data_IF_986892724031
#
_entry.id   IF_986892724031
#
_cell.length_a   1.000
_cell.length_b   1.000
_cell.length_c   1.000
_cell.angle_alpha   90.00
_cell.angle_beta   90.00
_cell.angle_gamma   90.00
#
_symmetry.space_group_name_H-M   'P 1'
#
loop_
_entity.id
_entity.type
_entity.pdbx_description
1 polymer ?
#
# COMPACT_ATOMS: atom_id res chain seq x y z
N UNK A 1 13.83 -3.28 -3.62
CA UNK A 1 14.17 -2.83 -2.42
C UNK A 1 15.59 -3.28 -1.84
N UNK A 2 16.42 -3.11 -0.64
CA UNK A 2 17.64 -3.03 -0.19
C UNK A 2 17.73 -4.80 -0.31
N UNK A 3 16.82 -5.63 -0.21
CA UNK A 3 17.11 -6.70 -0.02
C UNK A 3 17.26 -7.55 -1.70
N UNK A 4 16.95 -7.21 -2.75
CA UNK A 4 16.92 -7.11 -3.76
C UNK A 4 15.09 -8.28 -4.44
N UNK A 5 14.25 -7.72 -3.57
CA UNK A 5 12.81 -8.10 -3.46
C UNK A 5 12.29 -6.83 -4.96
N UNK A 6 11.75 -7.04 -5.84
CA UNK A 6 10.99 -6.00 -6.83
C UNK A 6 9.74 -5.62 -6.22
N UNK A 7 9.02 -4.64 -6.14
CA UNK A 7 7.90 -4.26 -5.99
C UNK A 7 7.52 -3.35 -7.30
N UNK A 8 5.94 -4.13 -7.84
CA UNK A 8 5.93 -3.27 -8.45
C UNK A 8 5.02 -2.22 -8.86
N UNK A 9 5.05 -1.09 -9.29
CA UNK A 9 4.74 0.43 -8.99
C UNK A 9 4.39 1.15 -10.35
N UNK A 10 3.54 1.62 -10.72
CA UNK A 10 3.02 2.07 -11.92
C UNK A 10 3.22 4.35 -11.24
N UNK A 11 3.44 4.94 -12.14
CA UNK A 11 3.64 6.10 -11.89
C UNK A 11 3.51 7.06 -13.13
N UNK A 12 2.11 8.10 -12.59
CA UNK A 12 1.51 8.77 -13.20
C UNK A 12 2.37 9.87 -13.31
N UNK A 13 3.26 10.51 -14.49
CA UNK A 13 3.72 11.95 -14.57
C UNK A 13 2.70 12.88 -15.39
N UNK A 14 2.62 13.99 -14.81
CA UNK A 14 2.05 14.99 -15.63
C UNK A 14 2.78 15.46 -16.79
N UNK A 15 2.52 15.50 -18.17
CA UNK A 15 2.23 16.01 -19.62
C UNK A 15 3.75 17.42 -19.38
N UNK A 16 2.69 18.23 -18.15
CA UNK A 16 3.47 19.22 -18.18
C UNK A 16 4.87 19.34 -17.26
N UNK A 17 5.64 19.88 -18.47
CA UNK A 17 7.11 19.69 -17.94
C UNK A 17 7.80 20.98 -17.56
N UNK A 18 6.80 22.42 -17.76
CA UNK A 18 7.29 23.24 -17.43
C UNK A 18 8.38 23.58 -15.70
N UNK A 19 7.33 22.44 -14.90
CA UNK A 19 7.90 22.74 -13.39
C UNK A 19 8.17 20.95 -12.89
N UNK A 20 8.96 21.17 -11.95
CA UNK A 20 9.16 20.00 -11.46
C UNK A 20 8.00 19.70 -10.05
N UNK A 21 7.17 18.36 -10.48
CA UNK A 21 6.23 18.45 -9.23
C UNK A 21 6.72 17.63 -8.20
N UNK A 22 5.77 17.56 -7.00
CA UNK A 22 6.15 16.79 -5.96
C UNK A 22 5.16 15.48 -6.48
N UNK A 23 5.82 14.08 -5.66
CA UNK A 23 4.97 13.16 -6.11
C UNK A 23 4.21 12.56 -4.73
N UNK A 24 3.26 11.99 -4.91
CA UNK A 24 2.08 11.70 -3.88
C UNK A 24 1.79 10.51 -4.20
N UNK A 25 1.93 9.26 -2.96
CA UNK A 25 2.67 8.25 -3.38
C UNK A 25 1.26 7.76 -2.27
N UNK A 26 0.85 6.34 -2.73
CA UNK A 26 0.09 5.33 -2.12
C UNK A 26 0.51 3.86 -2.08
N UNK A 27 1.12 3.44 -1.46
CA UNK A 27 1.09 1.67 -1.00
C UNK A 27 -0.20 0.70 -0.39
N UNK A 28 -0.34 0.42 -1.33
CA UNK A 28 -1.62 -1.07 -1.09
C UNK A 28 -1.61 -2.28 -1.42
N UNK A 29 -2.58 -3.65 -0.32
CA UNK A 29 -2.42 -5.01 -0.80
C UNK A 29 -3.50 -5.06 -1.85
N UNK A 30 -4.00 -3.98 -2.13
CA UNK A 30 -5.67 -4.40 -3.17
C UNK A 30 -5.33 -3.99 -4.87
N UNK A 31 -4.50 -4.92 -4.77
CA UNK A 31 -3.81 -4.26 -6.25
C UNK A 31 -3.68 -2.75 -6.82
N UNK A 32 -3.25 -2.67 -7.88
CA UNK A 32 -3.02 -1.03 -8.19
C UNK A 32 -3.42 -1.14 -9.70
N UNK A 33 -4.09 -2.01 -10.44
CA UNK A 33 -4.74 -2.36 -11.36
C UNK A 33 -5.19 -0.96 -11.85
N UNK A 34 -5.09 -0.71 -13.45
CA UNK A 34 -4.81 -1.79 -14.42
C UNK A 34 -3.10 -1.51 -14.38
N UNK A 35 -2.82 -2.85 -14.78
CA UNK A 35 -1.18 -3.57 -15.74
C UNK A 35 -1.20 -3.04 -16.81
N UNK A 36 0.35 -2.60 -17.04
CA UNK A 36 0.63 -2.01 -18.39
C UNK A 36 1.03 -0.62 -18.30
N UNK A 37 1.82 -0.73 -19.36
CA UNK A 37 2.27 0.80 -19.66
C UNK A 37 1.23 1.76 -20.66
N UNK A 38 -0.01 0.96 -21.06
CA UNK A 38 -0.99 1.37 -22.34
C UNK A 38 -2.01 1.45 -21.06
N UNK A 39 -2.42 0.83 -19.98
CA UNK A 39 -3.39 1.20 -19.29
C UNK A 39 -3.89 2.10 -18.31
N UNK A 40 -4.54 2.90 -18.12
CA UNK A 40 -4.90 4.15 -17.09
C UNK A 40 -5.51 3.60 -16.05
N UNK A 41 -5.48 3.98 -15.10
CA UNK A 41 -6.74 4.44 -14.21
C UNK A 41 -7.46 5.32 -14.36
N UNK A 42 -8.73 5.31 -13.81
CA UNK A 42 -9.79 6.20 -14.56
C UNK A 42 -9.95 7.59 -13.46
N UNK A 43 -9.13 7.19 -12.04
CA UNK A 43 -8.75 8.30 -11.24
C UNK A 43 -7.24 8.56 -10.46
N UNK A 44 -7.03 9.20 -10.46
CA UNK A 44 -5.85 9.68 -9.63
C UNK A 44 -6.21 10.78 -8.28
N UNK A 45 -4.90 10.17 -7.22
CA UNK A 45 -4.75 10.99 -5.85
C UNK A 45 -6.35 10.61 -5.40
N UNK A 46 -5.89 10.50 -4.14
CA UNK A 46 -7.17 10.38 -2.91
C UNK A 46 -8.96 11.66 -3.19
N UNK A 47 -8.32 12.50 -3.84
CA UNK A 47 -9.69 13.20 -4.24
C UNK A 47 -9.86 14.11 -5.58
N UNK A 48 -11.03 14.57 -6.10
CA UNK A 48 -10.69 15.04 -7.53
C UNK A 48 -10.29 16.46 -7.43
N UNK A 49 -10.19 16.92 -6.33
CA UNK A 49 -9.38 18.38 -6.20
C UNK A 49 -7.26 18.50 -6.11
N UNK A 50 -7.02 17.31 -5.51
CA UNK A 50 -5.62 16.75 -5.66
C UNK A 50 -5.65 16.40 -7.07
N UNK A 51 -6.13 15.17 -7.41
CA UNK A 51 -6.00 15.19 -8.94
C UNK A 51 -6.03 16.48 -10.35
N UNK A 52 -6.45 17.49 -10.01
CA UNK A 52 -6.03 18.58 -10.22
C UNK A 52 -4.93 19.52 -10.16
N UNK A 53 -4.21 19.22 -8.92
CA UNK A 53 -3.42 19.98 -8.43
C UNK A 53 -2.13 19.52 -9.21
N UNK A 54 -1.63 18.50 -10.01
CA UNK A 54 -0.39 18.44 -10.89
C UNK A 54 0.32 17.84 -9.64
N UNK A 55 0.39 16.35 -9.46
CA UNK A 55 1.70 15.17 -8.95
C UNK A 55 1.97 14.47 -9.57
N UNK A 56 3.30 13.96 -9.53
CA UNK A 56 3.49 12.74 -10.33
C UNK A 56 3.13 11.62 -9.40
N UNK A 57 1.44 10.96 -9.87
CA UNK A 57 0.87 10.01 -8.76
C UNK A 57 1.75 8.55 -8.70
N UNK A 58 2.05 8.07 -7.75
CA UNK A 58 2.73 6.70 -7.55
C UNK A 58 1.56 5.77 -6.91
N UNK A 59 1.90 4.88 -7.41
CA UNK A 59 0.57 3.47 -6.58
C UNK A 59 1.84 2.30 -6.45
N UNK A 60 1.73 1.77 -5.34
CA UNK A 60 2.67 0.53 -5.21
C UNK A 60 1.87 -0.70 -4.93
N UNK A 61 1.98 -1.83 -5.89
CA UNK A 61 1.40 -2.99 -4.55
C UNK A 61 2.32 -3.39 -3.77
N UNK A 62 2.48 -3.72 -2.87
CA UNK A 62 3.19 -4.19 -1.18
C UNK A 62 3.59 -5.51 -1.60
N UNK A 63 4.89 -5.56 -0.60
CA UNK A 63 5.67 -6.63 -0.69
C UNK A 63 4.40 -7.77 -1.28
N UNK A 64 4.56 -8.98 -1.51
CA UNK A 64 4.28 -10.55 -1.34
C UNK A 64 2.05 -10.01 -2.13
N UNK A 65 2.39 -8.70 -2.37
CA UNK A 65 1.30 -8.41 -3.28
C UNK A 65 0.53 -8.49 -4.67
N UNK A 66 0.25 -9.29 -5.52
CA UNK A 66 -0.12 -8.77 -6.95
C UNK A 66 0.83 -9.28 -7.48
N UNK A 67 1.92 -8.11 -8.20
CA UNK A 67 2.69 -8.67 -8.71
C UNK A 67 3.95 -8.03 -8.38
N UNK A 68 4.01 -7.51 -7.18
CA UNK A 68 5.04 -7.42 -6.28
C UNK A 68 5.61 -9.05 -5.91
N UNK A 69 7.03 -9.11 -5.91
CA UNK A 69 7.76 -10.15 -5.20
C UNK A 69 7.80 -10.02 -3.83
N UNK A 70 8.39 -10.95 -3.01
CA UNK A 70 8.56 -11.33 -1.90
C UNK A 70 7.25 -12.09 -1.13
N UNK A 71 7.13 -11.85 0.11
CA UNK A 71 6.17 -12.62 1.10
C UNK A 71 5.39 -11.47 1.71
N UNK A 72 3.57 -11.97 1.52
CA UNK A 72 2.96 -10.73 2.63
C UNK A 72 2.80 -11.06 4.27
N UNK A 73 3.08 -10.12 4.67
CA UNK A 73 2.86 -10.28 6.60
C UNK A 73 1.40 -9.57 6.76
N UNK A 74 0.82 -10.04 7.51
CA UNK A 74 -0.45 -8.80 7.86
C UNK A 74 0.54 -8.09 8.83
N UNK A 75 -0.21 -6.98 8.60
CA UNK A 75 0.41 -6.08 9.59
C UNK A 75 1.69 -5.60 9.98
N UNK A 76 3.04 -5.85 8.74
CA UNK A 76 4.51 -6.04 8.92
C UNK A 76 4.50 -5.22 10.45
N UNK A 77 4.74 -5.74 11.41
CA UNK A 77 5.59 -5.26 12.75
C UNK A 77 6.67 -4.47 11.87
N UNK A 78 6.85 -3.21 12.54
CA UNK A 78 8.33 -2.42 12.65
C UNK A 78 9.22 -2.57 13.44
N UNK A 79 10.51 -3.17 12.67
CA UNK A 79 12.06 -3.23 13.13
C UNK A 79 12.50 -2.95 14.14
N UNK A 80 12.60 -2.59 15.11
CA UNK A 80 13.42 -1.73 16.10
C UNK A 80 15.13 -1.63 16.23
N UNK A 81 15.48 -2.92 15.63
CA UNK A 81 16.97 -3.20 15.50
C UNK A 81 16.90 -4.02 13.68
N UNK A 82 17.95 -3.76 13.26
CA UNK A 82 18.18 -4.64 11.89
C UNK A 82 19.78 -4.54 12.04
N UNK A 83 19.79 -5.58 11.57
CA UNK A 83 21.13 -6.01 11.43
C UNK A 83 22.10 -6.33 10.81
N UNK A 84 21.16 -6.33 9.42
CA UNK A 84 21.00 -6.52 7.97
C UNK A 84 20.41 -5.86 7.08
N UNK A 85 20.55 -5.43 5.82
CA UNK A 85 19.57 -5.51 4.56
C UNK A 85 18.63 -6.11 4.48
N UNK A 86 18.53 -7.74 5.15
CA UNK A 86 17.56 -8.64 5.06
C UNK A 86 16.51 -8.30 5.55
N UNK A 87 16.65 -7.65 6.96
CA UNK A 87 16.09 -6.79 7.63
C UNK A 87 15.16 -5.83 7.04
N UNK A 88 13.60 -6.40 6.44
CA UNK A 88 13.06 -5.22 5.94
C UNK A 88 11.74 -5.16 6.71
N UNK A 89 11.24 -4.11 6.87
CA UNK A 89 10.05 -3.94 6.86
C UNK A 89 8.97 -2.94 6.24
N UNK A 90 7.55 -2.30 6.43
CA UNK A 90 7.20 -1.17 5.75
C UNK A 90 8.08 0.33 5.38
N UNK A 91 8.84 0.32 6.52
CA UNK A 91 9.27 1.93 6.34
C UNK A 91 10.61 1.50 5.47
N UNK A 92 11.64 0.73 5.49
CA UNK A 92 12.25 0.54 4.69
C UNK A 92 11.89 -0.27 3.22
N UNK A 93 10.82 -0.58 3.01
CA UNK A 93 10.13 -0.54 1.30
C UNK A 93 9.89 0.58 1.24
N UNK A 94 9.16 1.90 1.83
CA UNK A 94 8.84 3.21 1.44
C UNK A 94 10.20 3.90 1.51
N UNK A 95 10.74 3.91 2.21
CA UNK A 95 11.96 4.45 1.77
C UNK A 95 13.10 4.18 0.36
N UNK A 96 13.21 2.98 0.67
CA UNK A 96 13.96 2.74 -1.08
C UNK A 96 13.43 2.98 -2.28
N UNK A 97 11.49 3.03 -1.94
CA UNK A 97 10.91 3.19 -3.45
C UNK A 97 11.17 4.73 -3.17
N UNK A 98 10.61 5.64 -2.32
CA UNK A 98 11.09 6.78 -2.31
C UNK A 98 12.43 7.03 -3.04
N UNK A 99 13.62 6.62 -2.19
CA UNK A 99 15.03 7.01 -2.74
C UNK A 99 14.97 6.28 -4.50
N UNK A 100 14.10 5.37 -4.98
CA UNK A 100 14.71 4.97 -6.59
C UNK A 100 13.29 6.15 -6.84
N UNK A 101 12.54 6.61 -6.93
CA UNK A 101 11.87 7.42 -7.55
C UNK A 101 12.15 8.93 -7.70
N UNK A 102 12.86 9.49 -6.53
CA UNK A 102 13.84 10.75 -6.45
C UNK A 102 14.74 10.58 -7.58
N UNK A 103 15.18 9.54 -8.14
CA UNK A 103 16.90 9.47 -8.92
C UNK A 103 16.17 9.18 -10.55
N UNK A 104 14.87 8.60 -10.29
CA UNK A 104 14.12 8.31 -11.53
C UNK A 104 12.81 8.47 -12.27
N UNK A 105 12.41 9.67 -11.52
CA UNK A 105 11.37 10.67 -11.84
C UNK A 105 12.18 12.15 -12.35
N UNK A 106 11.33 13.49 -13.00
CA UNK A 106 11.80 14.63 -12.86
C UNK A 106 10.62 14.93 -11.61
N UNK A 107 11.03 15.57 -10.92
CA UNK A 107 10.16 15.72 -9.32
C UNK A 107 11.56 16.75 -9.15
N UNK A 108 10.26 17.33 -7.34
CA UNK A 108 10.94 18.14 -7.07
C UNK A 108 11.84 18.30 -5.89
N UNK A 109 11.98 16.99 -5.31
CA UNK A 109 12.66 16.23 -4.27
C UNK A 109 10.94 15.82 -2.74
N UNK A 110 10.10 16.53 -3.06
CA UNK A 110 9.31 16.42 -2.21
C UNK A 110 7.97 15.29 -2.37
N UNK A 111 8.08 14.60 -1.30
CA UNK A 111 6.77 13.28 -1.23
C UNK A 111 6.17 13.28 -0.05
N UNK A 112 4.47 13.26 -0.55
CA UNK A 112 3.34 12.86 -0.04
C UNK A 112 3.01 11.71 0.04
N UNK A 113 2.96 10.68 1.44
CA UNK A 113 2.30 9.96 1.32
C UNK A 113 0.67 9.86 2.15
N UNK A 114 -0.35 8.69 1.42
CA UNK A 114 -1.71 8.80 1.71
C UNK A 114 -1.73 7.62 1.83
N UNK A 115 -3.35 6.89 2.39
CA UNK A 115 -3.85 5.77 2.09
C UNK A 115 -5.31 6.13 3.09
N UNK A 116 -6.00 5.03 2.87
CA UNK A 116 -6.90 4.84 3.79
C UNK A 116 -6.92 2.95 4.39
N UNK A 117 -7.75 2.86 5.52
CA UNK A 117 -7.19 1.10 5.79
C UNK A 117 -5.80 1.04 5.91
N UNK A 118 -6.19 -0.09 4.95
CA UNK A 118 -4.67 -0.54 5.43
C UNK A 118 -3.77 -0.03 4.56
N UNK A 119 -3.64 0.60 3.20
CA UNK A 119 -3.35 2.30 2.61
C UNK A 119 -2.99 3.17 3.55
N UNK A 120 -3.49 3.33 4.05
CA UNK A 120 -3.18 3.97 6.00
C UNK A 120 -2.62 3.73 6.72
N UNK A 121 -2.37 2.15 6.89
CA UNK A 121 -1.50 1.69 7.56
C UNK A 121 -0.35 1.60 7.22
N UNK A 122 0.19 1.61 5.99
CA UNK A 122 1.10 1.32 5.28
C UNK A 122 1.79 3.51 5.02
N UNK A 123 0.69 4.26 4.79
CA UNK A 123 1.19 5.39 5.36
C UNK A 123 1.62 6.13 6.61
N UNK A 124 0.95 5.61 7.90
CA UNK A 124 2.07 5.22 8.81
C UNK A 124 3.19 4.95 9.26
N UNK A 125 3.29 3.11 8.89
CA UNK A 125 4.10 2.05 8.84
C UNK A 125 5.47 2.71 7.79
N UNK A 126 5.01 3.82 7.36
CA UNK A 126 6.32 4.89 6.55
C UNK A 126 7.03 5.95 7.44
N UNK A 127 6.58 6.33 8.27
CA UNK A 127 7.42 7.18 9.63
C UNK A 127 8.77 6.73 10.54
N UNK A 128 8.20 5.46 10.79
CA UNK A 128 9.70 4.97 11.28
C UNK A 128 10.96 5.11 10.23
N UNK A 129 12.36 6.12 11.20
CA UNK A 129 12.97 5.71 9.96
C UNK A 129 13.01 6.65 8.77
N UNK A 130 11.78 7.41 8.43
CA UNK A 130 11.54 8.01 7.19
C UNK A 130 12.42 7.97 6.31
N UNK A 131 12.26 8.90 5.12
CA UNK A 131 13.06 9.40 4.14
C UNK A 131 12.64 10.67 4.21
N UNK A 132 14.24 11.19 3.82
CA UNK A 132 13.94 12.68 4.05
C UNK A 132 12.84 13.65 3.51
N UNK A 133 12.57 12.75 2.52
CA UNK A 133 11.95 13.58 1.13
C UNK A 133 10.43 13.60 1.65
N UNK A 134 10.00 12.89 2.57
CA UNK A 134 8.72 13.10 3.05
C UNK A 134 8.31 14.20 3.78
N UNK A 135 7.30 14.68 3.11
CA UNK A 135 6.91 15.72 4.03
C UNK A 135 5.38 15.79 4.14
N UNK A 136 5.05 15.37 3.96
CA UNK A 136 3.57 14.93 4.36
C UNK A 136 3.23 13.55 4.85
N UNK A 137 2.71 13.06 5.74
CA UNK A 137 1.68 11.79 5.86
C UNK A 137 0.52 12.00 6.19
N UNK A 138 -0.92 11.13 5.17
CA UNK A 138 -2.29 11.57 5.69
C UNK A 138 -2.71 10.43 6.03
N UNK A 139 -2.42 9.19 6.91
CA UNK A 139 -3.32 8.03 7.32
C UNK A 139 -4.59 8.37 7.75
N UNK A 140 -5.68 7.46 6.89
CA UNK A 140 -6.99 7.85 6.86
C UNK A 140 -7.65 6.34 7.65
N UNK A 141 -7.85 6.28 8.15
CA UNK A 141 -8.53 5.35 9.12
C UNK A 141 -7.73 4.35 9.20
N UNK A 142 -5.98 4.42 9.26
CA UNK A 142 -5.37 3.30 9.27
C UNK A 142 -5.59 1.98 10.49
N UNK A 143 -5.39 1.12 9.89
CA UNK A 143 -5.12 -0.29 10.18
C UNK A 143 -3.72 0.01 11.62
N UNK A 144 -4.52 -0.18 12.42
CA UNK A 144 -3.43 0.09 13.86
C UNK A 144 -2.83 -0.96 15.15
N UNK A 145 -4.57 -1.22 15.69
CA UNK A 145 -4.44 -2.13 16.63
C UNK A 145 -5.35 -3.22 16.28
N UNK A 146 -5.31 -4.59 16.18
CA UNK A 146 -6.01 -5.19 15.88
C UNK A 146 -6.92 -6.06 16.64
N UNK A 147 -6.37 -5.50 18.26
CA UNK A 147 -6.88 -6.57 19.64
C UNK A 147 -7.60 -5.59 19.98
N UNK A 148 -7.32 -4.23 20.27
CA UNK A 148 -8.45 -3.62 21.20
C UNK A 148 -9.25 -2.90 20.09
N UNK A 149 -9.79 -2.40 18.85
CA UNK A 149 -10.54 -1.84 18.20
C UNK A 149 -10.59 -1.73 16.70
N UNK A 150 -9.71 -2.19 15.95
CA UNK A 150 -9.87 -2.41 14.91
C UNK A 150 -10.06 -3.69 14.13
N UNK A 151 -9.96 -3.90 12.87
CA UNK A 151 -10.72 -4.94 11.71
C UNK A 151 -11.14 -6.71 12.52
N UNK A 152 -9.74 -7.29 13.42
CA UNK A 152 -10.40 -8.44 13.83
C UNK A 152 -10.88 -9.01 14.73
N UNK A 153 -10.50 -7.82 16.20
CA UNK A 153 -11.14 -7.98 17.80
C UNK A 153 -11.58 -6.55 17.88
N UNK A 154 -12.71 -6.09 18.90
CA UNK A 154 -12.86 -5.66 19.79
C UNK A 154 -12.85 -5.32 21.38
N UNK A 155 -11.60 -5.25 22.24
CA UNK A 155 -11.74 -5.72 23.05
C UNK A 155 -11.69 -7.21 23.55
N UNK A 156 -11.13 -7.88 22.80
CA UNK A 156 -10.63 -9.39 22.38
C UNK A 156 -11.87 -10.20 22.25
N UNK A 157 -13.10 -9.48 21.59
CA UNK A 157 -14.14 -9.66 20.98
C UNK A 157 -13.78 -10.02 19.77
N UNK A 158 -14.14 -11.27 19.14
CA UNK A 158 -13.37 -11.94 17.51
C UNK A 158 -14.49 -11.57 16.22
N UNK A 159 -14.08 -10.61 15.40
CA UNK A 159 -14.94 -10.74 14.49
C UNK A 159 -15.13 -11.40 13.14
N UNK A 160 -16.17 -12.25 13.67
CA UNK A 160 -16.36 -13.56 12.71
C UNK A 160 -16.39 -13.38 11.29
N UNK A 161 -17.44 -12.35 11.26
CA UNK A 161 -17.75 -12.02 9.48
C UNK A 161 -16.78 -11.51 8.92
N UNK A 162 -16.13 -10.21 9.70
CA UNK A 162 -14.78 -9.66 9.06
C UNK A 162 -13.65 -10.56 8.37
N UNK A 163 -13.35 -10.87 9.67
CA UNK A 163 -11.72 -12.06 9.20
C UNK A 163 -12.20 -13.10 8.55
N UNK A 164 -13.70 -13.78 8.49
CA UNK A 164 -14.09 -15.01 7.73
C UNK A 164 -14.51 -14.33 6.14
N UNK A 165 -14.85 -13.04 5.99
CA UNK A 165 -14.95 -12.11 4.72
C UNK A 165 -13.91 -11.85 3.89
N UNK A 166 -13.22 -10.63 4.56
CA UNK A 166 -12.49 -9.82 4.18
C UNK A 166 -11.26 -10.51 3.71
N UNK A 167 -10.18 -11.20 4.96
CA UNK A 167 -9.19 -11.51 4.93
C UNK A 167 -8.85 -12.56 4.31
N UNK A 168 -9.83 -13.90 3.97
CA UNK A 168 -9.97 -14.59 3.12
C UNK A 168 -9.24 -14.53 1.85
N UNK A 169 -9.42 -13.66 1.06
CA UNK A 169 -8.35 -13.24 -0.26
C UNK A 169 -6.98 -12.77 0.35
N UNK A 170 -6.15 -12.58 1.41
CA UNK A 170 -5.30 -11.95 1.43
C UNK A 170 -4.30 -13.16 1.45
N UNK A 171 -4.74 -14.23 2.13
CA UNK A 171 -3.62 -15.81 2.10
C UNK A 171 -4.05 -16.48 1.19
N UNK A 172 -5.15 -16.34 0.41
CA UNK A 172 -5.53 -17.46 -1.09
C UNK A 172 -4.54 -17.20 -2.17
N UNK A 173 -4.58 -18.24 -3.25
CA UNK A 173 -3.81 -18.57 -3.93
C UNK A 173 -3.70 -17.39 -5.15
N UNK A 174 -2.23 -17.01 -5.06
CA UNK A 174 -2.43 -15.80 -6.31
C UNK A 174 -2.41 -16.41 -7.70
N UNK A 175 -2.96 -16.09 -8.42
CA UNK A 175 -3.05 -16.29 -9.79
C UNK A 175 -2.23 -16.41 -10.53
N UNK A 176 -1.68 -17.24 -11.71
CA UNK A 176 -0.41 -17.37 -12.02
C UNK A 176 -0.31 -15.57 -13.18
N UNK A 177 -0.79 -14.78 -13.21
CA UNK A 177 -0.71 -13.47 -14.00
C UNK A 177 -0.07 -12.59 -12.64
N UNK A 178 -0.62 -13.20 -11.45
CA UNK A 178 -0.55 -12.49 -10.49
C UNK A 178 -1.20 -10.87 -10.16
N UNK A 179 -2.69 -10.82 -10.72
CA UNK A 179 -2.96 -10.05 -10.66
C UNK A 179 -4.92 -10.15 -9.72
N UNK A 180 -4.68 -11.24 -9.47
CA UNK A 180 -5.84 -11.48 -8.62
C UNK A 180 -5.25 -12.29 -7.24
N UNK A 181 -6.36 -13.47 -6.32
CA UNK A 181 -6.39 -13.75 -5.66
C UNK A 181 -7.70 -15.06 -5.83
N UNK A 182 -7.97 -16.37 -5.45
CA UNK A 182 -8.47 -16.88 -5.30
C UNK A 182 -8.89 -17.06 -3.60
N UNK A 183 -9.75 -17.03 -3.54
CA UNK A 183 -10.81 -17.25 -2.16
C UNK A 183 -10.10 -18.39 -0.95
N UNK A 184 -9.26 -18.55 0.03
CA UNK A 184 -9.17 -19.81 1.04
C UNK A 184 -10.54 -20.66 1.05
N UNK A 185 -11.76 -20.37 1.15
CA UNK A 185 -12.51 -20.86 1.06
C UNK A 185 -13.64 -19.49 0.48
N UNK A 186 -15.02 -20.72 0.25
CA UNK A 186 -16.45 -19.74 0.32
C UNK A 186 -16.96 -19.54 1.97
N UNK A 187 -16.79 -18.26 1.89
CA UNK A 187 -17.99 -17.88 3.50
C UNK A 187 -19.33 -17.87 2.57
N UNK A 188 -20.52 -18.57 3.46
CA UNK A 188 -22.04 -18.31 3.44
C UNK A 188 -22.22 -17.41 4.77
N UNK A 189 -22.82 -16.04 4.78
CA UNK A 189 -23.55 -15.67 5.34
C UNK A 189 -25.31 -15.90 5.15
N UNK A 190 -26.14 -16.73 5.14
CA UNK A 190 -27.31 -16.35 4.50
C UNK A 190 -28.59 -16.13 5.61
N UNK A 191 -27.77 -16.15 7.03
CA UNK A 191 -28.78 -15.82 8.33
C UNK A 191 -28.00 -14.14 9.21
N UNK A 192 -27.00 -14.12 8.32
CA UNK A 192 -26.28 -12.47 9.07
C UNK A 192 -27.32 -11.32 9.05
N UNK A 193 -27.98 -11.54 8.07
CA UNK A 193 -29.38 -10.36 8.11
C UNK A 193 -30.23 -10.40 8.26
N UNK A 194 -30.84 -11.93 9.10
CA UNK A 194 -32.10 -12.21 9.65
C UNK A 194 -32.28 -11.56 11.03
N UNK A 195 -32.82 -10.57 10.87
CA UNK A 195 -33.09 -9.88 12.15
C UNK A 195 -35.12 -9.48 12.16
#
# INVERSE_FOLDING_TARGET
MRDGVQLFTAIYTPLDSSTKWPILMQRTPYSISPYGADKFRTTLGPNPTLAKDNYIFVYQDVRGRYKSQGQFEEVTPALVVRKSKKDVDESSDAYDTIDWLLKNTTNNGNVGLYGISYPGFFATASLPNSHPAIKAVSPQAPVSDEFIGDDCNHNGAFFLLDNFGFYNFFEGTKAENGESYKPIFTARYPDAYRF
#
